data_IF_795178193001
#
_entry.id   IF_795178193001
#
_cell.length_a   1.000
_cell.length_b   1.000
_cell.length_c   1.000
_cell.angle_alpha   90.00
_cell.angle_beta   90.00
_cell.angle_gamma   90.00
#
_symmetry.space_group_name_H-M   'P 1'
#
loop_
_entity.id
_entity.type
_entity.pdbx_description
1 polymer ?
#
# COMPACT_ATOMS: atom_id res chain seq x y z
N UNK A 1 -5.91 10.69 12.78
CA UNK A 1 -6.88 10.61 11.54
C UNK A 1 -7.67 9.33 11.17
N UNK A 2 -7.74 8.52 10.69
CA UNK A 2 -8.08 7.23 9.90
C UNK A 2 -8.69 7.44 8.53
N UNK A 3 -7.74 6.79 7.42
CA UNK A 3 -8.24 6.80 5.91
C UNK A 3 -9.18 5.57 5.43
N UNK A 4 -9.79 5.49 4.63
CA UNK A 4 -10.18 4.24 4.52
C UNK A 4 -10.25 4.67 2.13
N UNK A 5 -9.49 3.69 1.51
CA UNK A 5 -9.62 3.49 0.13
C UNK A 5 -9.70 2.22 -0.29
N UNK A 6 -11.01 1.93 -0.55
CA UNK A 6 -11.44 0.80 -1.46
C UNK A 6 -10.36 0.45 -2.58
N UNK A 7 -9.56 -0.57 -2.87
CA UNK A 7 -8.57 -0.72 -3.79
C UNK A 7 -9.06 -2.16 -4.20
N UNK A 8 -8.56 -2.32 -5.59
CA UNK A 8 -9.26 -3.63 -6.33
C UNK A 8 -9.20 -5.19 -5.69
N UNK A 9 -10.70 -5.74 -5.98
CA UNK A 9 -10.84 -6.75 -5.63
C UNK A 9 -9.83 -7.85 -6.28
N UNK A 10 -9.51 -8.26 -7.25
CA UNK A 10 -9.02 -8.57 -8.33
C UNK A 10 -7.32 -8.55 -8.41
N UNK A 11 -6.68 -9.54 -8.30
CA UNK A 11 -5.07 -9.71 -8.01
C UNK A 11 -4.38 -8.77 -9.16
N UNK A 12 -3.70 -7.61 -8.96
CA UNK A 12 -2.99 -7.47 -9.70
C UNK A 12 -1.52 -7.73 -9.97
N UNK A 13 -0.82 -7.01 -11.18
CA UNK A 13 0.60 -8.14 -11.49
C UNK A 13 1.69 -6.92 -12.09
N UNK A 14 2.85 -7.34 -11.80
CA UNK A 14 3.87 -6.00 -12.42
C UNK A 14 4.55 -6.79 -13.03
N UNK A 15 5.12 -6.49 -14.47
CA UNK A 15 5.87 -7.85 -15.32
C UNK A 15 5.55 -8.98 -15.07
N UNK A 16 4.38 -9.90 -15.05
CA UNK A 16 4.15 -10.90 -14.58
C UNK A 16 4.28 -11.34 -13.19
N UNK A 17 4.45 -10.76 -12.68
CA UNK A 17 4.88 -10.71 -10.87
C UNK A 17 3.64 -10.69 -9.84
N UNK A 18 2.64 -11.34 -9.32
CA UNK A 18 1.53 -11.08 -8.90
C UNK A 18 1.78 -10.14 -7.61
N UNK A 19 1.35 -9.09 -7.37
CA UNK A 19 1.57 -8.53 -6.02
C UNK A 19 0.95 -9.24 -4.72
N UNK A 20 1.13 -9.31 -3.55
CA UNK A 20 1.27 -10.19 -2.71
C UNK A 20 0.55 -9.24 -1.39
N UNK A 21 1.06 -8.28 -1.35
CA UNK A 21 0.49 -7.48 0.05
C UNK A 21 0.26 -5.87 -0.50
N UNK A 22 -0.07 -5.16 0.53
CA UNK A 22 -0.12 -3.62 0.38
C UNK A 22 0.39 -3.10 1.79
N UNK A 23 1.31 -2.29 1.62
CA UNK A 23 1.34 -1.03 2.87
C UNK A 23 0.78 0.28 2.57
N UNK A 24 -0.30 0.46 3.39
CA UNK A 24 -0.89 1.79 2.95
C UNK A 24 0.08 2.60 3.69
N UNK A 25 0.21 4.04 3.23
CA UNK A 25 0.85 5.33 3.84
C UNK A 25 0.10 6.32 3.55
N UNK A 26 0.44 7.11 5.00
CA UNK A 26 -0.81 8.59 4.83
C UNK A 26 0.43 9.63 6.14
N UNK A 27 0.80 10.15 5.04
CA UNK A 27 2.43 10.82 6.07
C UNK A 27 1.22 11.38 7.22
N UNK A 28 1.97 11.80 8.41
CA UNK A 28 1.59 12.81 9.68
C UNK A 28 2.18 14.32 9.30
N UNK A 29 1.41 15.35 9.60
CA UNK A 29 1.39 16.79 9.49
C UNK A 29 0.73 17.68 10.48
N UNK A 30 0.97 18.60 10.67
CA UNK A 30 0.15 19.93 11.35
C UNK A 30 0.23 18.95 12.76
N UNK A 31 -1.11 19.28 13.81
CA UNK A 31 -1.39 18.80 14.61
C UNK A 31 -1.82 17.59 14.35
N UNK A 32 -1.47 16.45 13.27
CA UNK A 32 -1.30 15.18 13.18
C UNK A 32 -0.79 14.25 13.49
N UNK A 33 -1.07 13.73 14.82
CA UNK A 33 -0.15 12.89 15.80
C UNK A 33 -0.12 11.65 15.35
N UNK A 34 -1.03 10.95 15.01
CA UNK A 34 -1.20 9.32 14.67
C UNK A 34 -2.50 9.48 13.56
N UNK A 35 -2.13 8.60 11.88
CA UNK A 35 -2.92 8.14 11.50
C UNK A 35 -3.05 6.66 10.99
N UNK A 36 -4.43 5.91 10.69
CA UNK A 36 -4.38 5.02 10.48
C UNK A 36 -5.23 5.21 8.61
N UNK A 37 -3.93 4.56 8.42
CA UNK A 37 -4.51 4.37 5.92
C UNK A 37 -4.99 3.02 6.22
N UNK A 38 -6.34 2.59 5.93
CA UNK A 38 -6.91 1.46 5.48
C UNK A 38 -6.98 1.31 3.92
N UNK A 39 -6.70 0.41 3.66
CA UNK A 39 -6.51 0.29 2.03
C UNK A 39 -7.23 -1.53 2.08
N UNK A 40 -8.37 -1.64 1.08
CA UNK A 40 -8.80 -3.56 0.68
C UNK A 40 -8.53 -3.84 -0.84
N UNK A 41 -7.18 -5.02 -0.70
CA UNK A 41 -7.24 -5.34 -1.82
C UNK A 41 -7.09 -7.13 -1.95
N UNK A 42 -7.66 -7.03 -2.86
CA UNK A 42 -7.64 -8.71 -3.34
C UNK A 42 -8.60 -9.64 -2.38
N UNK A 43 -9.93 -9.27 -1.92
CA UNK A 43 -10.29 -9.50 -0.47
C UNK A 43 -9.51 -9.66 0.91
N UNK A 44 -8.78 -8.78 1.01
CA UNK A 44 -8.14 -8.62 2.39
C UNK A 44 -7.86 -7.09 2.72
N UNK A 45 -7.91 -6.84 3.92
CA UNK A 45 -7.56 -5.44 4.38
C UNK A 45 -6.14 -5.35 5.39
N UNK A 46 -5.97 -4.05 4.37
CA UNK A 46 -4.43 -3.74 4.98
C UNK A 46 -4.60 -2.39 5.47
N UNK A 47 -3.78 -2.23 7.18
CA UNK A 47 -3.56 -1.22 8.04
C UNK A 47 -2.58 -1.04 7.68
N UNK A 48 -1.94 0.89 7.78
CA UNK A 48 -1.06 1.26 7.92
C UNK A 48 -1.22 2.25 9.02
N UNK A 49 0.06 2.43 9.74
CA UNK A 49 0.17 3.14 11.38
C UNK A 49 1.20 4.48 10.39
N UNK A 50 0.87 5.43 10.94
CA UNK A 50 2.04 6.60 10.83
C UNK A 50 2.17 7.54 12.04
N UNK A 51 3.08 7.79 12.52
CA UNK A 51 2.65 9.03 13.65
C UNK A 51 4.27 9.52 13.90
N UNK A 52 3.67 10.86 14.91
CA UNK A 52 4.86 11.39 15.30
C UNK A 52 5.65 10.83 16.06
N UNK A 53 7.19 10.49 16.09
CA UNK A 53 8.01 9.53 17.00
C UNK A 53 8.13 10.18 18.47
N UNK A 54 7.65 11.71 18.62
CA UNK A 54 7.36 12.49 20.23
C UNK A 54 5.98 12.21 20.95
N UNK A 55 5.24 12.58 19.97
CA UNK A 55 3.96 12.29 20.44
C UNK A 55 3.40 10.99 20.73
N UNK A 56 3.99 10.14 19.90
CA UNK A 56 3.46 8.48 20.07
C UNK A 56 4.61 7.59 19.85
N UNK A 57 5.24 7.68 20.67
CA UNK A 57 6.39 6.59 20.97
C UNK A 57 6.25 5.39 20.95
N UNK A 58 5.27 4.61 21.35
CA UNK A 58 4.76 3.34 21.23
C UNK A 58 3.87 2.72 19.93
N UNK A 59 3.54 3.94 18.83
CA UNK A 59 2.96 3.62 17.66
C UNK A 59 2.73 2.12 17.23
N UNK A 60 4.19 1.38 17.19
CA UNK A 60 4.35 -0.34 17.28
C UNK A 60 2.88 -0.55 18.08
N UNK A 61 2.73 -0.57 19.09
CA UNK A 61 1.27 -1.27 20.12
C UNK A 61 0.58 -1.31 19.33
N UNK A 62 0.29 -0.07 18.40
CA UNK A 62 -1.60 -0.20 17.62
C UNK A 62 -1.60 -1.19 16.81
N UNK A 63 -0.19 -2.46 16.30
CA UNK A 63 -0.43 -3.74 15.35
C UNK A 63 -1.56 -4.60 16.38
N UNK A 64 -0.28 -4.60 17.37
CA UNK A 64 -1.00 -5.70 18.16
C UNK A 64 -2.79 -5.40 19.33
N UNK A 65 -2.80 -4.29 19.49
CA UNK A 65 -3.94 -3.80 19.56
C UNK A 65 -5.09 -4.20 18.42
N UNK A 66 -4.85 -3.65 17.67
CA UNK A 66 -5.81 -4.04 16.15
C UNK A 66 -5.98 -5.40 16.20
N UNK A 67 -5.02 -6.11 16.09
CA UNK A 67 -5.22 -7.65 15.76
C UNK A 67 -6.06 -8.45 17.16
N UNK A 68 -5.75 -8.12 18.41
CA UNK A 68 -6.16 -8.04 19.87
C UNK A 68 -8.34 -7.84 19.34
N UNK A 69 -8.32 -6.37 19.29
CA UNK A 69 -10.12 -5.80 19.40
C UNK A 69 -10.28 -6.44 18.19
N UNK A 70 -9.78 -7.16 16.99
CA UNK A 70 -10.43 -7.77 15.56
C UNK A 70 -10.85 -8.72 16.25
N UNK A 71 -9.90 -9.76 16.98
CA UNK A 71 -10.24 -11.12 17.29
C UNK A 71 -11.53 -10.60 18.77
N UNK A 72 -11.69 -10.03 19.55
CA UNK A 72 -12.96 -9.80 20.49
C UNK A 72 -14.32 -9.63 19.65
N UNK A 73 -13.69 -8.97 18.84
CA UNK A 73 -15.77 -8.30 17.86
C UNK A 73 -15.64 -9.59 17.54
N UNK A 74 -14.59 -10.27 16.55
CA UNK A 74 -15.08 -11.11 15.61
C UNK A 74 -15.87 -12.18 16.59
N UNK A 75 -15.02 -12.58 17.53
CA UNK A 75 -15.78 -13.88 18.67
C UNK A 75 -17.49 -13.27 19.42
N UNK A 76 -17.70 -11.99 19.93
CA UNK A 76 -18.42 -11.42 20.14
C UNK A 76 -19.93 -11.21 19.01
N UNK A 77 -19.29 -11.14 18.00
CA UNK A 77 -20.15 -11.34 16.34
C UNK A 77 -20.61 -12.85 16.21
N UNK A 78 -20.26 -13.69 16.95
CA UNK A 78 -19.85 -15.02 16.36
C UNK A 78 -19.62 -15.44 15.19
N UNK A 79 -18.55 -14.87 14.21
CA UNK A 79 -18.18 -14.75 13.32
C UNK A 79 -17.11 -16.12 12.97
N UNK A 80 -16.86 -17.23 12.32
CA UNK A 80 -15.97 -18.00 12.39
C UNK A 80 -14.69 -17.51 11.64
N UNK A 81 -13.87 -17.86 12.21
CA UNK A 81 -12.20 -17.52 11.25
C UNK A 81 -12.49 -18.57 9.57
N UNK A 82 -11.98 -18.07 8.73
CA UNK A 82 -12.06 -18.30 7.45
C UNK A 82 -10.94 -19.47 7.51
N UNK A 83 -11.26 -20.77 7.19
CA UNK A 83 -10.29 -22.02 6.81
C UNK A 83 -9.43 -21.89 6.29
N UNK A 84 -7.91 -21.98 6.84
CA UNK A 84 -7.05 -22.35 6.01
C UNK A 84 -7.06 -23.21 5.29
N UNK A 85 -6.95 -22.87 3.25
CA UNK A 85 -7.50 -24.28 2.39
C UNK A 85 -5.58 -23.88 2.63
N UNK A 86 -5.34 -25.73 2.93
CA UNK A 86 -3.86 -26.26 2.30
C UNK A 86 -4.08 -26.07 1.60
N UNK A 87 -3.45 -25.20 0.41
CA UNK A 87 -3.28 -25.94 -0.93
C UNK A 87 -2.31 -27.27 -0.96
N UNK A 88 -2.84 -28.50 -1.09
CA UNK A 88 -1.65 -29.24 -2.28
C UNK A 88 -0.56 -29.01 -2.98
N UNK A 89 0.28 -28.95 -2.67
CA UNK A 89 1.59 -28.96 -3.63
C UNK A 89 1.51 -30.22 -4.36
N UNK A 90 1.00 -29.91 -5.78
CA UNK A 90 0.88 -30.51 -6.87
C UNK A 90 2.25 -30.56 -7.61
N UNK A 91 3.07 -31.29 -6.93
CA UNK A 91 4.92 -31.53 -7.11
C UNK A 91 4.21 -31.78 -8.78
N UNK A 92 4.22 -31.00 -9.70
CA UNK A 92 4.53 -31.06 -11.45
C UNK A 92 5.66 -32.01 -11.68
N UNK A 93 5.72 -33.12 -12.23
CA UNK A 93 7.15 -33.63 -12.87
C UNK A 93 7.07 -33.28 -13.78
N UNK A 94 8.55 -32.42 -14.07
CA UNK A 94 8.72 -31.77 -15.88
C UNK A 94 8.86 -32.94 -16.18
N UNK A 95 8.19 -33.54 -17.34
CA UNK A 95 8.47 -34.66 -18.59
C UNK A 95 8.89 -33.44 -19.57
N UNK A 96 10.41 -33.02 -19.66
CA UNK A 96 11.00 -32.60 -21.00
C UNK A 96 10.57 -33.13 -22.10
N UNK A 97 9.58 -32.35 -22.91
CA UNK A 97 9.53 -32.89 -24.18
C UNK A 97 9.74 -31.32 -24.78
N UNK A 98 10.47 -31.59 -25.85
CA UNK A 98 10.90 -30.39 -26.57
C UNK A 98 10.09 -30.12 -28.00
N UNK A 99 9.32 -28.90 -28.15
CA UNK A 99 8.84 -28.89 -29.50
C UNK A 99 9.45 -27.06 -29.83
N UNK A 100 9.95 -27.19 -30.66
CA UNK A 100 10.37 -25.79 -31.09
C UNK A 100 9.36 -24.75 -31.17
N UNK A 101 9.94 -23.58 -31.33
CA UNK A 101 9.76 -22.20 -30.60
C UNK A 101 8.66 -21.74 -32.16
N UNK A 102 7.32 -21.64 -32.22
CA UNK A 102 6.94 -20.90 -33.18
C UNK A 102 7.31 -19.05 -33.20
N UNK A 103 7.59 -18.67 -34.30
CA UNK A 103 7.82 -17.75 -34.86
C UNK A 103 7.00 -16.16 -34.17
N UNK A 104 7.89 -15.20 -33.89
CA UNK A 104 7.55 -13.69 -33.86
C UNK A 104 6.20 -13.70 -33.09
N UNK A 105 5.68 -12.96 -32.04
CA UNK A 105 5.29 -12.49 -31.23
C UNK A 105 5.10 -10.97 -31.48
N UNK A 106 4.75 -10.24 -32.33
CA UNK A 106 4.80 -8.83 -32.03
C UNK A 106 4.39 -8.19 -31.31
N UNK A 107 5.48 -7.44 -31.15
CA UNK A 107 4.99 -6.48 -29.29
C UNK A 107 4.27 -5.73 -30.02
N UNK A 108 2.97 -5.77 -29.55
CA UNK A 108 2.34 -4.41 -29.47
C UNK A 108 2.83 -3.68 -28.09
N UNK A 109 3.64 -2.73 -28.69
CA UNK A 109 4.23 -1.38 -27.80
C UNK A 109 3.33 -0.71 -27.43
N UNK A 110 2.21 -1.00 -26.50
CA UNK A 110 1.59 0.46 -25.97
C UNK A 110 2.56 0.91 -25.15
N UNK A 111 2.74 2.42 -26.09
CA UNK A 111 3.16 3.28 -25.59
C UNK A 111 1.73 4.36 -24.70
N UNK A 112 1.60 3.85 -23.27
CA UNK A 112 1.31 5.36 -22.83
C UNK A 112 2.26 5.93 -22.57
N UNK A 113 1.79 7.15 -23.05
CA UNK A 113 2.10 8.59 -23.27
C UNK A 113 2.39 9.20 -21.82
N UNK A 114 3.37 9.31 -21.40
CA UNK A 114 3.50 9.89 -19.87
C UNK A 114 2.81 11.51 -20.65
N UNK A 115 2.21 12.40 -19.66
CA UNK A 115 2.49 13.79 -20.18
C UNK A 115 3.76 14.39 -20.16
N UNK A 116 4.29 14.73 -20.70
CA UNK A 116 5.29 15.61 -20.60
C UNK A 116 5.24 16.35 -19.43
N UNK A 117 5.92 16.27 -18.06
CA UNK A 117 6.29 17.15 -16.84
C UNK A 117 7.27 18.21 -17.26
N UNK A 118 6.17 19.42 -17.69
CA UNK A 118 7.44 20.38 -17.80
C UNK A 118 7.64 20.82 -16.61
N UNK A 119 8.61 20.44 -16.24
CA UNK A 119 9.43 21.56 -15.02
C UNK A 119 8.78 22.88 -14.82
N UNK A 120 7.67 23.29 -14.24
CA UNK A 120 7.29 24.44 -13.89
C UNK A 120 8.34 24.77 -12.49
N UNK A 121 9.66 25.27 -12.54
CA UNK A 121 10.10 25.75 -11.65
C UNK A 121 9.25 26.87 -10.78
N UNK A 122 8.94 26.30 -9.30
CA UNK A 122 7.97 26.90 -9.01
C UNK A 122 9.22 28.78 -8.74
N UNK A 123 8.19 29.84 -8.99
CA UNK A 123 9.20 31.00 -8.16
C UNK A 123 9.91 30.87 -7.04
N UNK A 124 11.09 31.15 -6.96
CA UNK A 124 12.31 31.30 -5.87
C UNK A 124 10.75 32.08 -4.72
N UNK A 125 11.16 32.14 -3.41
CA UNK A 125 10.55 32.87 -2.65
C UNK A 125 11.25 34.14 -2.52
N UNK A 126 10.24 35.32 -2.39
CA UNK A 126 10.59 36.43 -2.72
C UNK A 126 11.33 36.48 -1.13
N UNK A 127 12.54 37.52 -1.11
CA UNK A 127 13.14 37.44 0.39
C UNK A 127 12.22 38.29 1.63
N UNK A 128 11.16 38.18 1.31
CA UNK A 128 9.91 38.73 2.37
C UNK A 128 9.01 37.75 2.74
N UNK A 129 9.08 36.71 1.79
CA UNK A 129 8.41 35.65 2.29
C UNK A 129 9.78 34.67 3.21
N UNK A 130 10.80 34.73 2.74
CA UNK A 130 11.61 33.91 3.76
C UNK A 130 11.58 34.82 4.95
N UNK A 131 11.37 36.15 5.23
CA UNK A 131 11.35 36.64 6.67
C UNK A 131 10.95 36.77 6.91
N UNK A 132 8.78 36.56 6.78
CA UNK A 132 7.91 36.03 7.37
C UNK A 132 7.86 34.54 7.92
N UNK A 133 8.63 33.93 7.01
CA UNK A 133 9.12 31.65 7.28
C UNK A 133 9.85 32.16 8.73
N UNK A 134 11.46 32.78 8.50
CA UNK A 134 11.91 32.98 9.38
C UNK A 134 11.59 33.20 11.13
N UNK A 135 10.61 34.57 10.85
CA UNK A 135 9.69 34.74 12.30
C UNK A 135 8.62 33.84 12.75
N UNK A 136 7.81 32.92 11.73
CA UNK A 136 6.99 31.51 12.25
C UNK A 136 7.64 30.56 12.58
N UNK A 137 8.98 30.28 12.83
CA UNK A 137 9.56 29.24 13.24
C UNK A 137 10.60 29.33 14.47
N UNK A 138 10.26 30.82 15.25
CA UNK A 138 11.06 31.34 16.32
C UNK A 138 10.18 31.73 17.06
#
# INVERSE_FOLDING_TARGET
>A
MCTNVPGPQFPLYLLGHKMLHWYPYVPVGGEMTVNCAVLSYNGAMYFGFSGDVHAAPDLRRLETLLKLSFTELREAAGVRPPRKNKKKRVHAKTQTSSVTPPTSAETVHVSIPLPSVESRREPEPTAEAEKILTQLIA
#
